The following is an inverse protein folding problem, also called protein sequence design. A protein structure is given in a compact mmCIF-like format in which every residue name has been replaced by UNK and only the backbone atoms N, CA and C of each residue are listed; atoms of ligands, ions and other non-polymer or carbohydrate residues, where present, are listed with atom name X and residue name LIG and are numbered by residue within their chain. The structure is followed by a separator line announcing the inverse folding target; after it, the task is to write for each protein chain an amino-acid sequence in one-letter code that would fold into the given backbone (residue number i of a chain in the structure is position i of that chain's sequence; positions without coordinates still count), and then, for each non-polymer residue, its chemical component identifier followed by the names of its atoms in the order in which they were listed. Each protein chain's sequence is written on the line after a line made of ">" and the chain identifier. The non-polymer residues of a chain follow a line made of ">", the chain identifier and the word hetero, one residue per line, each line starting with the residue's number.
data_IF_443347249701
#
_entry.id   IF_443347249701
#
_cell.length_a   1.000
_cell.length_b   1.000
_cell.length_c   1.000
_cell.angle_alpha   90.00
_cell.angle_beta   90.00
_cell.angle_gamma   90.00
#
_symmetry.space_group_name_H-M   'P 1'
#
loop_
_entity.id
_entity.type
_entity.pdbx_description
1 polymer ?
#
# COMPACT_ATOMS: atom_id res chain seq x y z
N UNK A 1 16.95 -50.57 -19.72
CA UNK A 1 15.56 -49.64 -19.40
C UNK A 1 16.11 -48.49 -18.31
N UNK A 2 16.00 -47.28 -18.83
CA UNK A 2 16.80 -46.40 -18.49
C UNK A 2 15.36 -44.95 -17.51
N UNK A 3 16.11 -45.16 -16.21
CA UNK A 3 15.13 -45.00 -15.28
C UNK A 3 15.12 -42.94 -16.13
N UNK A 4 13.84 -42.27 -16.13
CA UNK A 4 13.92 -41.18 -16.09
C UNK A 4 13.39 -40.89 -15.26
N UNK A 5 14.15 -39.58 -14.74
CA UNK A 5 14.29 -38.36 -13.38
C UNK A 5 13.24 -37.43 -13.94
N UNK A 6 12.32 -37.74 -13.62
CA UNK A 6 11.28 -36.36 -13.38
C UNK A 6 11.87 -35.63 -11.94
N UNK A 7 12.72 -34.26 -12.70
CA UNK A 7 13.20 -33.19 -11.92
C UNK A 7 11.70 -32.14 -11.78
N UNK A 8 10.81 -32.43 -10.56
CA UNK A 8 9.28 -31.77 -10.11
C UNK A 8 10.10 -30.29 -9.44
N UNK A 9 9.79 -29.29 -10.50
CA UNK A 9 10.59 -28.18 -9.79
C UNK A 9 9.17 -27.69 -9.00
N UNK A 10 9.38 -27.64 -8.09
CA UNK A 10 7.99 -27.15 -6.76
C UNK A 10 8.26 -25.52 -7.42
N UNK A 11 7.32 -25.16 -8.50
CA UNK A 11 7.17 -23.21 -8.36
C UNK A 11 7.02 -22.92 -6.96
N UNK A 12 7.75 -22.57 -5.90
CA UNK A 12 6.74 -21.44 -4.76
C UNK A 12 6.08 -20.29 -4.87
N UNK A 13 5.34 -20.15 -5.42
CA UNK A 13 4.59 -19.41 -5.42
C UNK A 13 4.72 -18.72 -4.15
N UNK A 14 5.50 -17.03 -4.10
CA UNK A 14 5.00 -16.37 -3.09
C UNK A 14 4.13 -16.09 -2.96
N UNK A 15 3.18 -16.03 -2.57
CA UNK A 15 1.94 -15.47 -2.39
C UNK A 15 2.01 -14.04 -1.25
N UNK A 16 2.85 -12.64 -2.05
CA UNK A 16 3.19 -12.07 -1.65
C UNK A 16 1.80 -11.33 -0.84
N UNK A 17 2.15 -10.74 0.71
CA UNK A 17 1.11 -10.14 1.52
C UNK A 17 0.70 -8.99 0.80
N UNK A 18 -0.08 -8.82 0.17
CA UNK A 18 -0.45 -7.61 -0.41
C UNK A 18 -0.60 -6.26 0.52
N UNK A 19 -0.35 -5.28 0.37
CA UNK A 19 -0.91 -3.99 0.71
C UNK A 19 -1.28 -3.08 -0.05
N UNK A 20 -2.39 -2.35 0.47
CA UNK A 20 -3.64 -1.94 -0.63
C UNK A 20 -2.97 -1.35 -1.48
N UNK A 21 -1.70 -0.38 -1.44
CA UNK A 21 -0.91 0.32 -2.61
C UNK A 21 -0.07 0.02 -3.14
N UNK A 22 0.43 -0.01 -4.40
CA UNK A 22 1.45 -0.17 -5.25
C UNK A 22 2.83 0.42 -4.85
N UNK A 23 2.38 1.52 -4.13
CA UNK A 23 3.94 2.13 -3.63
C UNK A 23 4.40 1.35 -2.04
N UNK A 24 3.47 0.86 -1.66
CA UNK A 24 3.94 -0.41 -0.09
C UNK A 24 4.09 -1.69 -0.65
N UNK A 25 5.05 -2.38 0.52
CA UNK A 25 5.14 -3.89 0.17
C UNK A 25 5.11 -4.71 1.86
N UNK A 26 4.61 -5.72 1.68
CA UNK A 26 4.74 -6.36 2.86
C UNK A 26 6.23 -6.78 3.77
N UNK A 27 5.98 -6.75 4.95
CA UNK A 27 7.11 -6.81 5.25
C UNK A 27 7.46 -7.55 6.51
N UNK A 28 6.91 -7.97 6.68
CA UNK A 28 6.60 -9.25 8.55
C UNK A 28 5.17 -8.72 9.00
N UNK A 29 4.69 -9.76 9.86
CA UNK A 29 3.97 -9.73 10.45
C UNK A 29 3.85 -8.58 11.66
N UNK A 30 2.40 -8.79 12.02
CA UNK A 30 2.53 -7.81 13.42
C UNK A 30 0.97 -7.77 13.82
N UNK A 31 1.17 -7.04 14.81
CA UNK A 31 -0.24 -6.63 16.01
C UNK A 31 -0.45 -5.36 15.87
N UNK A 32 0.53 -4.10 15.52
CA UNK A 32 -0.16 -2.85 15.79
C UNK A 32 1.03 -2.32 14.87
N UNK A 33 0.16 -0.77 14.94
CA UNK A 33 1.50 0.08 13.92
C UNK A 33 2.88 0.02 14.72
N UNK A 34 2.94 0.12 16.18
CA UNK A 34 3.95 0.42 16.49
C UNK A 34 5.08 -0.90 16.46
N UNK A 35 4.52 -1.89 16.30
CA UNK A 35 5.44 -3.35 15.60
C UNK A 35 6.13 -2.52 14.32
N UNK A 36 5.11 -1.65 13.45
CA UNK A 36 5.78 -1.74 12.55
C UNK A 36 7.00 -0.50 12.10
N UNK A 37 7.58 0.17 13.15
CA UNK A 37 7.79 1.22 13.81
C UNK A 37 7.53 2.65 12.54
N UNK A 38 6.28 2.72 13.07
CA UNK A 38 5.52 3.69 12.63
C UNK A 38 4.88 3.86 11.17
N UNK A 39 4.97 2.48 10.61
CA UNK A 39 4.19 2.07 9.58
C UNK A 39 2.87 1.62 9.93
N UNK A 40 2.14 1.37 8.79
CA UNK A 40 0.85 0.83 8.95
C UNK A 40 0.94 -0.88 9.07
N UNK A 41 0.21 -1.72 10.36
CA UNK A 41 0.29 -2.85 10.45
C UNK A 41 -1.62 -2.80 9.65
N UNK A 42 -1.88 -3.73 8.83
CA UNK A 42 -2.83 -4.04 8.14
C UNK A 42 -3.24 -5.67 7.64
N UNK A 43 -4.17 -5.73 7.51
CA UNK A 43 -5.06 -7.12 7.57
C UNK A 43 -4.34 -7.62 5.98
N UNK A 44 -3.36 -8.48 5.79
CA UNK A 44 -3.60 -9.04 4.62
C UNK A 44 -4.62 -10.16 4.37
N UNK A 45 -5.37 -10.22 3.37
CA UNK A 45 -7.12 -10.91 3.41
C UNK A 45 -6.29 -12.53 2.84
N UNK A 46 -5.32 -12.30 1.84
CA UNK A 46 -4.83 -13.95 1.32
C UNK A 46 -4.49 -14.70 2.52
N UNK A 47 -3.49 -14.11 3.62
CA UNK A 47 -2.94 -15.18 4.44
C UNK A 47 -3.51 -15.10 6.04
N UNK A 48 -4.89 -14.23 5.83
CA UNK A 48 -5.24 -14.33 7.42
C UNK A 48 -4.39 -13.34 7.96
N UNK A 49 -3.41 -12.82 7.91
CA UNK A 49 -2.44 -12.10 9.39
C UNK A 49 -2.56 -11.37 8.97
N UNK A 50 -2.02 -10.43 9.68
CA UNK A 50 -1.38 -8.47 9.75
C UNK A 50 -0.18 -8.73 9.37
N UNK A 51 -0.21 -7.98 8.53
CA UNK A 51 1.18 -7.26 8.32
C UNK A 51 1.93 -5.74 7.70
N UNK A 52 3.14 -5.54 8.17
CA UNK A 52 3.62 -4.37 8.09
C UNK A 52 3.41 -3.74 6.95
N UNK A 53 3.19 -2.60 6.37
CA UNK A 53 3.07 -1.67 4.93
C UNK A 53 4.09 -1.19 5.12
N UNK A 54 5.21 -1.48 4.57
CA UNK A 54 5.98 0.06 4.30
C UNK A 54 6.61 0.01 2.68
N UNK A 55 6.92 1.82 2.27
CA UNK A 55 7.43 2.25 1.28
C UNK A 55 8.34 1.21 0.35
N UNK A 56 7.65 0.69 -0.74
CA UNK A 56 8.36 -0.12 -1.77
C UNK A 56 9.44 0.16 -2.44
N UNK A 57 10.91 -0.72 -2.09
CA UNK A 57 12.09 0.41 -2.62
C UNK A 57 12.18 1.27 -4.10
N UNK A 58 12.68 1.56 -5.06
CA UNK A 58 11.97 2.16 -5.97
C UNK A 58 10.80 2.90 -6.72
N UNK A 59 9.86 3.03 -5.45
CA UNK A 59 8.26 3.79 -5.60
C UNK A 59 8.45 5.08 -5.26
N UNK A 60 7.72 5.55 -5.65
CA UNK A 60 7.40 7.68 -4.75
C UNK A 60 6.02 7.36 -4.04
N UNK A 61 5.89 7.35 -2.38
CA UNK A 61 4.52 7.61 -2.04
C UNK A 61 4.24 8.59 -1.87
N UNK A 62 3.49 8.91 -1.45
CA UNK A 62 2.24 10.09 -1.69
C UNK A 62 2.46 10.93 -0.17
N UNK A 63 2.19 12.79 -0.82
CA UNK A 63 2.88 13.15 0.29
C UNK A 63 1.82 14.73 0.54
N UNK A 64 1.17 14.74 1.47
CA UNK A 64 0.28 16.02 1.50
C UNK A 64 1.59 17.07 1.01
N UNK A 65 0.52 18.10 0.44
CA UNK A 65 1.24 19.52 0.18
C UNK A 65 1.23 20.39 1.57
N UNK A 66 0.23 19.99 2.60
CA UNK A 66 -0.02 20.87 3.81
C UNK A 66 -0.07 19.87 4.69
N UNK A 67 -0.06 19.67 5.46
CA UNK A 67 -0.52 18.70 7.10
C UNK A 67 0.02 17.39 6.62
N UNK A 68 -0.88 16.26 7.29
CA UNK A 68 -0.17 15.09 7.44
C UNK A 68 -1.73 13.96 7.07
N UNK A 69 -1.25 12.76 6.99
CA UNK A 69 -2.29 11.73 7.29
C UNK A 69 -1.65 10.82 8.03
N UNK A 70 -2.19 9.79 9.06
CA UNK A 70 -2.10 8.82 9.93
C UNK A 70 -1.79 7.53 9.72
N UNK A 71 -1.19 6.83 9.52
CA UNK A 71 -1.12 5.29 9.28
C UNK A 71 -1.23 5.09 7.27
N UNK A 72 -2.35 4.86 6.79
CA UNK A 72 -1.94 4.47 5.61
C UNK A 72 -2.49 5.76 4.88
N UNK A 73 -1.76 5.92 3.11
CA UNK A 73 -2.78 7.29 2.73
C UNK A 73 -3.99 7.01 2.64
N UNK A 74 -5.10 7.50 2.12
CA UNK A 74 -6.22 7.16 1.65
C UNK A 74 -6.42 8.75 0.27
N UNK A 75 -6.30 7.59 -0.65
CA UNK A 75 -6.45 7.76 -2.22
C UNK A 75 -8.27 8.51 -2.48
N UNK A 76 -8.05 9.93 -2.95
CA UNK A 76 -9.04 10.62 -3.36
C UNK A 76 -9.26 11.49 -4.43
N UNK A 77 -10.53 10.93 -5.31
CA UNK A 77 -10.43 12.19 -6.59
C UNK A 77 -11.85 13.05 -6.35
N UNK A 78 -10.42 14.42 -6.05
CA UNK A 78 -11.10 15.44 -6.12
C UNK A 78 -12.29 15.84 -6.88
N UNK A 79 -12.57 15.51 -7.93
CA UNK A 79 -14.20 15.41 -8.87
C UNK A 79 -15.06 15.48 -8.00
N UNK A 80 -14.90 14.39 -6.99
CA UNK A 80 -15.96 13.53 -6.30
C UNK A 80 -15.55 14.44 -4.59
N UNK A 81 -14.96 15.55 -4.74
CA UNK A 81 -15.04 16.54 -3.67
C UNK A 81 -14.82 16.29 -2.37
N UNK A 82 -14.94 16.22 -1.15
CA UNK A 82 -14.50 15.80 0.11
C UNK A 82 -15.41 14.58 0.36
N UNK A 83 -16.10 14.09 -0.53
CA UNK A 83 -17.50 12.75 0.33
C UNK A 83 -16.21 11.46 0.45
N UNK A 84 -14.68 11.91 -0.37
CA UNK A 84 -13.91 10.49 0.00
C UNK A 84 -13.05 10.48 1.08
N UNK A 85 -13.19 11.52 1.85
CA UNK A 85 -12.62 12.06 2.89
C UNK A 85 -12.55 11.62 4.55
N UNK A 86 -12.45 11.10 5.32
CA UNK A 86 -12.81 11.34 6.60
C UNK A 86 -13.11 12.36 7.14
N UNK A 87 -13.73 12.52 8.60
CA UNK A 87 -13.63 13.48 8.96
C UNK A 87 -12.71 14.12 9.66
N UNK A 88 -12.58 15.97 9.32
CA UNK A 88 -11.44 16.45 9.67
C UNK A 88 -9.95 16.08 8.80
N UNK A 89 -10.30 16.00 7.30
CA UNK A 89 -9.42 15.90 6.47
C UNK A 89 -9.86 16.28 5.31
N UNK A 90 -9.58 16.90 4.02
CA UNK A 90 -10.00 16.80 2.89
C UNK A 90 -9.22 16.36 2.08
N UNK A 91 -9.63 16.58 0.40
CA UNK A 91 -9.04 15.85 -0.65
C UNK A 91 -8.13 16.80 -1.13
N UNK A 92 -6.62 16.44 -1.25
CA UNK A 92 -5.90 17.64 -1.54
C UNK A 92 -4.87 17.07 -2.78
N UNK A 93 -4.38 17.61 -3.34
CA UNK A 93 -3.57 17.35 -4.69
C UNK A 93 -1.81 17.01 -3.71
N UNK A 94 -1.65 15.43 -4.05
CA UNK A 94 -0.31 15.14 -3.86
C UNK A 94 0.82 16.38 -4.19
N UNK A 95 1.90 16.42 -2.90
CA UNK A 95 2.67 17.26 -3.41
C UNK A 95 3.88 16.13 -3.94
N UNK A 96 3.82 14.88 -4.26
CA UNK A 96 4.68 14.27 -5.26
C UNK A 96 3.55 13.64 -5.96
N UNK A 97 4.31 13.04 -7.62
CA UNK A 97 3.25 12.33 -8.18
C UNK A 97 4.12 10.84 -7.80
N UNK A 98 3.30 10.04 -7.13
CA UNK A 98 3.66 8.91 -6.27
C UNK A 98 3.20 7.55 -7.67
N UNK A 99 3.87 6.67 -6.84
CA UNK A 99 3.27 5.28 -7.90
C UNK A 99 2.13 4.53 -7.97
N UNK A 100 1.77 5.15 -9.11
CA UNK A 100 0.01 4.31 -9.36
C UNK A 100 -0.32 2.81 -9.86
N UNK A 101 0.84 2.30 -9.97
CA UNK A 101 0.54 1.01 -10.80
C UNK A 101 0.24 0.97 -11.80
N UNK A 102 -0.44 0.16 -12.57
CA UNK A 102 -1.00 -0.07 -13.49
C UNK A 102 -2.27 1.12 -14.59
N UNK A 103 -2.76 1.59 -13.42
CA UNK A 103 -3.68 2.89 -13.51
C UNK A 103 -3.02 4.50 -13.37
N UNK A 104 -2.30 4.94 -14.58
CA UNK A 104 -2.01 6.18 -14.42
C UNK A 104 -3.05 7.06 -14.88
N UNK A 105 -4.45 6.85 -14.90
CA UNK A 105 -4.91 7.77 -15.08
C UNK A 105 -5.70 8.53 -13.41
N UNK A 106 -5.61 7.24 -13.06
CA UNK A 106 -6.27 7.98 -11.43
C UNK A 106 -5.43 8.92 -10.85
N UNK A 107 -5.98 9.85 -10.06
CA UNK A 107 -5.73 11.01 -9.58
C UNK A 107 -5.22 11.17 -8.44
N UNK A 108 -3.84 12.45 -8.59
CA UNK A 108 -2.41 12.65 -8.03
C UNK A 108 -2.95 13.23 -6.20
N UNK A 109 -4.20 12.44 -5.77
CA UNK A 109 -4.67 13.06 -4.84
C UNK A 109 -4.84 12.39 -3.61
N UNK A 110 -4.60 12.44 -2.43
CA UNK A 110 -4.93 11.84 -0.89
C UNK A 110 -5.42 12.98 -0.09
N UNK A 111 -6.26 12.27 0.86
CA UNK A 111 -7.00 13.04 2.47
C UNK A 111 -6.11 13.42 3.08
N UNK A 112 -5.90 14.70 3.38
CA UNK A 112 -4.94 15.43 4.51
C UNK A 112 -5.20 16.22 5.26
N UNK A 113 -5.17 15.87 6.58
CA UNK A 113 -5.41 16.67 7.41
C UNK A 113 -4.48 18.00 7.88
N UNK A 114 -5.09 18.89 8.26
CA UNK A 114 -4.63 20.49 8.58
C UNK A 114 -4.27 19.90 9.95
#
# INVERSE_FOLDING_TARGET
>A
MNTSLIFLSAFIAVIAADCYFPFLTATGPCSSDADCGGSACVMDINSGSRVCCKPKPGTISPKCSSGSYSGLPILCDPADGDDGCPSGSTCQKSSTDFTKGSDPASPNSLCCKS
#
